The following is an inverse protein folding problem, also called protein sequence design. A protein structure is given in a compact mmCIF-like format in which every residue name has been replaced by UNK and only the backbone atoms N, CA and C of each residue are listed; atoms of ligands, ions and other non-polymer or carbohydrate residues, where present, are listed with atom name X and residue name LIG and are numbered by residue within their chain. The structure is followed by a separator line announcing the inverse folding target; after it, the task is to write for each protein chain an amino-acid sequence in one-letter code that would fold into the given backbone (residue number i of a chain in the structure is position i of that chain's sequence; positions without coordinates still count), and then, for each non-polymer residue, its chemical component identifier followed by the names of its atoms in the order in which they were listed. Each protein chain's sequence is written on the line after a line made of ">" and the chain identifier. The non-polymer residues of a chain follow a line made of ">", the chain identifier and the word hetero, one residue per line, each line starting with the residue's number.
data_IF_920409889582
#
_entry.id   IF_920409889582
#
_cell.length_a   1.000
_cell.length_b   1.000
_cell.length_c   1.000
_cell.angle_alpha   90.00
_cell.angle_beta   90.00
_cell.angle_gamma   90.00
#
_symmetry.space_group_name_H-M   'P 1'
#
loop_
_entity.id
_entity.type
_entity.pdbx_description
1 polymer ?
#
# COMPACT_ATOMS: atom_id res chain seq x y z
N UNK A 1 -4.32 12.47 -6.12
CA UNK A 1 -3.36 12.10 -5.03
C UNK A 1 -4.25 10.24 -4.70
N UNK A 2 -3.14 9.43 -4.33
CA UNK A 2 -3.49 8.07 -4.83
C UNK A 2 -4.08 7.85 -2.88
N UNK A 3 -4.20 8.89 -1.81
CA UNK A 3 -4.58 8.56 -0.78
C UNK A 3 -4.05 7.61 -0.32
N UNK A 4 -3.05 7.38 -0.25
CA UNK A 4 -2.21 6.62 0.91
C UNK A 4 -1.16 7.08 2.14
N UNK A 5 -0.31 6.08 3.29
CA UNK A 5 0.14 7.03 4.00
C UNK A 5 1.81 7.38 2.94
N UNK A 6 2.01 8.48 2.87
CA UNK A 6 3.25 8.78 2.19
C UNK A 6 4.65 8.00 2.16
N UNK A 7 4.83 7.04 3.71
CA UNK A 7 6.23 6.40 4.14
C UNK A 7 5.71 4.65 3.36
N UNK A 8 4.83 3.94 3.04
CA UNK A 8 4.54 2.96 2.40
C UNK A 8 4.52 3.75 0.41
N UNK A 9 3.71 4.45 0.16
CA UNK A 9 4.21 4.61 -0.75
C UNK A 9 5.42 5.28 -1.18
N UNK A 10 6.35 6.04 -0.56
CA UNK A 10 7.98 6.20 -1.26
C UNK A 10 8.52 4.58 -0.95
N UNK A 11 8.36 3.75 -0.06
CA UNK A 11 9.05 2.75 0.10
C UNK A 11 8.73 1.14 -1.02
N UNK A 12 7.77 2.15 -1.33
CA UNK A 12 7.04 1.04 -2.69
C UNK A 12 7.52 1.30 -3.88
N UNK A 13 7.38 2.68 -4.60
CA UNK A 13 8.04 3.40 -5.51
C UNK A 13 9.52 3.29 -5.98
N UNK A 14 10.29 3.05 -4.54
CA UNK A 14 11.53 3.18 -4.62
C UNK A 14 12.39 1.92 -5.14
N UNK A 15 11.77 0.82 -4.55
CA UNK A 15 11.70 -0.54 -5.12
C UNK A 15 11.09 -0.75 -6.41
N UNK A 16 9.84 -0.46 -6.75
CA UNK A 16 9.16 -0.50 -7.89
C UNK A 16 10.50 0.28 -8.99
N UNK A 17 10.75 1.30 -8.81
CA UNK A 17 12.27 2.12 -9.39
C UNK A 17 13.05 1.15 -10.02
N UNK A 18 13.96 0.23 -8.75
CA UNK A 18 14.90 -0.14 -9.15
C UNK A 18 15.22 -1.24 -9.76
N UNK A 19 13.42 -2.03 -9.60
CA UNK A 19 13.08 -2.82 -10.30
C UNK A 19 13.09 -2.81 -12.13
N UNK A 20 12.38 -1.20 -12.28
CA UNK A 20 12.59 -1.02 -13.45
C UNK A 20 14.08 -0.41 -13.90
N UNK A 21 15.03 -0.14 -13.43
CA UNK A 21 16.47 0.09 -13.80
C UNK A 21 17.05 -0.98 -13.35
N UNK A 22 16.86 -1.70 -12.81
CA UNK A 22 17.47 -3.50 -13.32
C UNK A 22 17.00 -3.71 -14.99
N UNK A 23 15.51 -4.23 -15.10
CA UNK A 23 15.32 -4.36 -16.09
C UNK A 23 15.33 -3.86 -17.71
N UNK A 24 15.56 -2.37 -17.88
CA UNK A 24 16.24 -2.27 -18.51
C UNK A 24 17.27 -1.40 -18.86
N UNK A 25 18.07 -2.11 -18.28
CA UNK A 25 19.55 -2.25 -18.12
C UNK A 25 20.44 -0.92 -17.40
N UNK A 26 19.56 0.10 -16.89
CA UNK A 26 19.96 1.59 -16.74
C UNK A 26 20.87 1.19 -15.37
N UNK A 27 20.96 0.14 -14.73
CA UNK A 27 21.71 -0.20 -13.88
C UNK A 27 22.37 -1.89 -14.00
N UNK A 28 22.85 -2.21 -14.67
CA UNK A 28 22.93 -3.63 -14.86
C UNK A 28 23.82 -4.15 -13.82
N UNK A 29 24.23 -3.30 -12.67
CA UNK A 29 24.60 -4.13 -11.73
C UNK A 29 23.61 -4.70 -10.75
N UNK A 30 22.89 -4.32 -10.93
CA UNK A 30 21.28 -4.24 -9.79
C UNK A 30 20.68 -6.56 -9.78
N UNK A 31 20.69 -6.43 -8.71
CA UNK A 31 20.24 -7.89 -8.55
C UNK A 31 18.49 -8.02 -8.34
N UNK A 32 18.02 -9.32 -8.52
CA UNK A 32 16.39 -9.49 -8.31
C UNK A 32 15.98 -9.02 -6.85
N UNK A 33 17.04 -9.30 -5.64
CA UNK A 33 16.53 -8.90 -4.43
C UNK A 33 16.54 -7.83 -3.83
N UNK A 34 15.50 -6.95 -3.32
CA UNK A 34 15.38 -5.14 -2.77
C UNK A 34 14.92 -5.02 -1.90
N UNK A 35 15.03 -3.86 -0.74
CA UNK A 35 14.11 -3.87 0.28
C UNK A 35 14.52 -2.35 0.63
N UNK A 36 13.48 -1.02 0.75
CA UNK A 36 13.09 -0.15 1.41
C UNK A 36 12.83 0.16 2.21
N UNK A 37 12.80 0.69 3.23
CA UNK A 37 12.44 1.32 4.37
C UNK A 37 12.26 3.27 4.37
N UNK A 38 11.60 3.59 5.14
CA UNK A 38 11.60 5.11 4.28
C UNK A 38 10.75 5.58 6.34
N UNK A 39 11.39 6.42 6.30
CA UNK A 39 10.87 6.92 8.11
C UNK A 39 10.69 8.69 7.66
N UNK A 40 9.08 8.80 8.21
CA UNK A 40 9.13 9.87 8.23
C UNK A 40 8.49 11.08 9.27
N UNK A 41 9.22 12.26 9.45
CA UNK A 41 8.77 13.49 10.73
C UNK A 41 7.07 13.98 10.33
N UNK A 42 6.40 13.55 11.60
CA UNK A 42 5.02 14.01 11.52
C UNK A 42 5.10 15.49 12.54
N UNK A 43 3.83 16.40 12.11
CA UNK A 43 4.02 17.50 13.28
C UNK A 43 2.13 17.36 13.27
N UNK A 44 1.78 17.53 14.28
CA UNK A 44 0.07 17.30 14.38
C UNK A 44 -0.15 16.50 13.35
N UNK A 45 -0.30 15.79 13.34
CA UNK A 45 -0.44 14.49 12.59
C UNK A 45 -0.30 14.41 10.97
N UNK A 46 0.30 15.49 10.25
CA UNK A 46 0.67 16.19 8.92
C UNK A 46 2.38 15.43 8.87
N UNK A 47 2.59 14.81 7.54
CA UNK A 47 4.05 14.55 7.16
C UNK A 47 4.93 15.87 6.96
N UNK A 48 5.91 16.31 7.57
CA UNK A 48 7.15 17.37 6.82
C UNK A 48 8.35 16.98 6.69
N UNK A 49 8.76 16.17 6.62
CA UNK A 49 10.07 15.70 5.58
C UNK A 49 10.36 14.04 6.13
N UNK A 50 11.22 13.82 4.74
CA UNK A 50 11.76 12.69 5.29
C UNK A 50 13.00 12.40 6.05
N UNK A 51 13.11 11.36 7.18
CA UNK A 51 14.19 11.71 8.42
C UNK A 51 14.71 10.39 7.91
N UNK A 52 14.70 9.56 7.15
CA UNK A 52 15.00 8.29 6.96
C UNK A 52 15.20 7.63 6.00
N UNK A 53 16.20 7.41 5.11
CA UNK A 53 16.02 6.13 4.03
C UNK A 53 17.13 4.99 4.54
N UNK A 54 16.48 4.21 4.36
CA UNK A 54 17.15 2.88 4.01
C UNK A 54 17.02 1.86 2.69
N UNK A 55 17.89 1.15 2.27
CA UNK A 55 17.96 0.71 0.74
C UNK A 55 18.80 -0.55 1.25
N UNK A 56 18.62 -1.21 0.71
CA UNK A 56 19.29 -2.73 0.79
C UNK A 56 18.98 -3.58 -0.54
N UNK A 57 19.99 -3.32 -1.79
CA UNK A 57 19.66 -4.07 -3.10
C UNK A 57 20.69 -5.15 -3.21
N UNK A 58 20.28 -6.32 -3.83
CA UNK A 58 21.06 -7.22 -4.02
C UNK A 58 22.10 -6.59 -5.93
N UNK A 59 23.33 -7.03 -5.45
CA UNK A 59 24.44 -6.42 -6.58
C UNK A 59 24.92 -7.51 -7.34
N UNK A 60 25.90 -7.33 -8.17
CA UNK A 60 26.95 -7.76 -8.87
C UNK A 60 28.19 -7.26 -8.12
N UNK A 61 29.25 -8.99 -7.91
CA UNK A 61 30.16 -8.47 -7.51
C UNK A 61 31.60 -7.96 -8.01
N UNK A 62 31.18 -7.31 -9.15
CA UNK A 62 31.83 -6.03 -10.09
C UNK A 62 31.62 -4.79 -9.38
N UNK A 63 30.44 -4.48 -9.46
CA UNK A 63 30.12 -3.06 -8.16
C UNK A 63 30.67 -2.77 -7.43
N UNK A 64 31.54 -1.31 -6.70
CA UNK A 64 31.63 -1.03 -5.83
C UNK A 64 30.98 -0.80 -5.07
N UNK A 65 30.94 -0.59 -3.52
CA UNK A 65 30.19 -0.62 -2.68
C UNK A 65 29.46 1.38 -3.07
N UNK A 66 30.88 2.00 -3.35
CA UNK A 66 31.07 3.29 -3.28
C UNK A 66 30.14 3.88 -4.63
N UNK A 67 30.27 2.98 -5.77
CA UNK A 67 29.12 3.39 -7.35
C UNK A 67 28.37 2.89 -6.90
N UNK A 68 27.80 2.04 -6.33
CA UNK A 68 25.93 1.48 -5.99
C UNK A 68 25.48 2.57 -5.18
N UNK A 69 26.52 3.26 -4.15
CA UNK A 69 25.46 4.21 -3.35
C UNK A 69 25.28 5.31 -4.22
N UNK A 70 26.54 5.77 -5.19
CA UNK A 70 26.14 7.31 -5.98
C UNK A 70 25.00 6.82 -6.88
N UNK A 71 25.10 5.70 -7.42
CA UNK A 71 24.02 5.34 -8.49
C UNK A 71 22.97 4.83 -8.05
N UNK A 72 22.46 4.40 -7.08
CA UNK A 72 21.25 4.41 -6.61
C UNK A 72 20.72 5.43 -5.46
N UNK A 73 21.35 6.95 -5.39
CA UNK A 73 21.36 7.89 -4.96
C UNK A 73 20.44 8.85 -5.99
N UNK A 74 21.20 8.54 -7.37
CA UNK A 74 21.14 9.87 -8.15
C UNK A 74 19.88 9.00 -9.07
N UNK A 75 19.65 7.74 -9.22
CA UNK A 75 18.85 7.07 -10.55
C UNK A 75 17.41 7.00 -9.55
N UNK A 76 17.66 6.98 -8.22
CA UNK A 76 16.56 6.01 -7.72
C UNK A 76 16.16 6.89 -6.62
N UNK A 77 16.27 6.97 -5.67
CA UNK A 77 15.99 7.52 -4.86
C UNK A 77 15.90 9.09 -5.19
N UNK A 78 16.64 10.27 -5.30
CA UNK A 78 16.23 11.52 -5.96
C UNK A 78 15.29 11.17 -7.09
N UNK A 79 14.74 10.59 -7.92
CA UNK A 79 13.99 10.42 -9.12
C UNK A 79 12.96 9.85 -8.48
N UNK A 80 12.41 9.25 -7.37
CA UNK A 80 11.29 8.61 -6.51
C UNK A 80 10.82 9.66 -5.48
N UNK A 81 11.66 10.06 -4.33
CA UNK A 81 10.95 10.98 -3.75
C UNK A 81 11.67 12.43 -4.00
N UNK A 82 10.03 13.32 -3.69
CA UNK A 82 10.20 14.82 -4.68
C UNK A 82 11.43 15.62 -3.09
N UNK A 83 12.52 16.20 -3.85
CA UNK A 83 13.53 17.34 -3.30
C UNK A 83 12.66 18.19 -2.18
N UNK A 84 11.13 18.00 -2.06
CA UNK A 84 10.88 19.06 -0.82
C UNK A 84 10.57 18.12 0.16
N UNK A 85 11.08 17.00 -0.04
CA UNK A 85 10.85 16.02 0.99
C UNK A 85 12.37 15.90 1.93
N UNK A 86 12.80 15.94 1.46
CA UNK A 86 14.38 16.16 1.81
C UNK A 86 15.44 17.21 2.08
N UNK A 87 15.77 16.95 3.31
CA UNK A 87 16.77 18.19 3.77
C UNK A 87 18.29 17.97 3.80
N UNK A 88 19.04 18.70 4.51
CA UNK A 88 20.21 18.12 5.32
C UNK A 88 20.48 17.53 6.05
N UNK A 89 19.52 17.41 6.75
CA UNK A 89 18.84 15.79 7.93
C UNK A 89 18.84 14.67 7.75
N UNK A 90 18.02 14.91 6.48
CA UNK A 90 17.93 13.36 5.57
C UNK A 90 19.10 12.21 6.14
N UNK A 91 18.98 11.25 6.36
CA UNK A 91 19.83 10.29 6.77
C UNK A 91 19.58 8.94 5.33
N UNK A 92 20.83 8.15 4.55
CA UNK A 92 20.93 7.86 4.10
C UNK A 92 21.42 6.31 3.99
N UNK A 93 20.79 5.10 4.25
CA UNK A 93 21.84 3.75 4.59
C UNK A 93 21.20 2.90 3.21
N UNK A 94 22.25 3.50 2.52
CA UNK A 94 22.71 2.80 0.90
C UNK A 94 23.27 1.44 1.01
N UNK A 95 23.16 -0.11 1.17
CA UNK A 95 23.68 -1.13 1.23
C UNK A 95 24.78 -1.09 3.00
N UNK A 96 24.07 -0.66 3.81
CA UNK A 96 24.58 -0.67 5.36
C UNK A 96 25.58 -1.43 5.93
N UNK A 97 25.13 -3.03 4.95
CA UNK A 97 26.34 -4.27 5.64
C UNK A 97 27.19 -4.18 4.51
N UNK A 98 27.30 -3.07 3.36
CA UNK A 98 28.47 -3.77 2.73
C UNK A 98 28.02 -4.29 1.47
N UNK A 99 28.33 -5.08 2.05
CA UNK A 99 28.13 -6.41 0.98
C UNK A 99 26.62 -7.18 0.64
N UNK A 100 25.89 -7.25 -0.39
CA UNK A 100 24.85 -7.92 -0.38
C UNK A 100 25.36 -8.70 -2.33
N UNK A 101 25.78 -9.81 -2.33
CA UNK A 101 25.81 -10.80 -3.23
C UNK A 101 24.62 -11.64 -3.31
N UNK A 102 25.05 -12.31 -2.83
CA UNK A 102 23.99 -13.78 -2.06
C UNK A 102 22.65 -13.13 -1.89
N UNK A 103 21.43 -13.63 -2.23
CA UNK A 103 20.30 -13.05 -2.20
C UNK A 103 19.12 -14.11 -2.99
N UNK A 104 17.98 -13.28 -2.88
CA UNK A 104 16.44 -14.53 -3.17
C UNK A 104 16.90 -15.37 -2.52
N UNK A 105 15.82 -16.30 -2.54
CA UNK A 105 15.64 -17.85 -2.05
C UNK A 105 16.80 -18.77 -1.33
N UNK A 106 18.52 -18.28 -1.83
CA UNK A 106 19.25 -19.40 -1.48
C UNK A 106 19.59 -18.35 0.05
N UNK A 107 19.34 -17.02 -0.06
CA UNK A 107 19.53 -16.24 0.80
C UNK A 107 18.53 -16.29 1.75
N UNK A 108 17.23 -16.00 2.06
CA UNK A 108 16.47 -16.32 3.01
C UNK A 108 15.04 -16.82 1.98
N UNK A 109 14.91 -17.79 2.87
CA UNK A 109 13.06 -18.48 2.68
C UNK A 109 11.94 -17.63 2.54
N UNK A 110 11.53 -17.89 1.23
CA UNK A 110 10.08 -17.07 1.09
C UNK A 110 8.80 -17.87 1.42
N UNK A 111 7.93 -16.98 1.76
CA UNK A 111 6.19 -17.60 1.91
C UNK A 111 5.38 -17.17 1.60
N UNK A 112 4.57 -17.76 0.60
CA UNK A 112 3.19 -16.63 0.58
C UNK A 112 2.61 -16.83 2.02
N UNK A 113 2.00 -14.72 2.05
CA UNK A 113 1.55 -14.15 3.10
C UNK A 113 2.21 -13.73 4.02
N UNK A 114 3.92 -13.73 3.86
CA UNK A 114 4.61 -12.96 4.52
C UNK A 114 5.10 -11.76 4.72
N UNK A 115 4.07 -10.89 3.91
CA UNK A 115 4.23 -9.55 3.71
C UNK A 115 3.02 -8.36 3.68
N UNK A 116 1.98 -9.18 4.46
CA UNK A 116 0.63 -8.67 4.93
C UNK A 116 0.98 -6.70 5.28
N UNK A 117 1.86 -6.19 5.76
CA UNK A 117 1.58 -5.01 5.88
C UNK A 117 2.32 -4.29 4.73
N UNK A 118 3.13 -4.90 4.01
CA UNK A 118 3.77 -4.31 2.89
C UNK A 118 2.75 -4.35 1.79
N UNK A 119 2.00 -5.46 1.94
CA UNK A 119 0.81 -5.56 0.96
C UNK A 119 -0.43 -4.42 1.06
N UNK A 120 -0.62 -3.80 2.34
CA UNK A 120 -1.31 -2.82 2.70
C UNK A 120 -0.81 -1.67 2.95
N UNK A 121 -0.41 -0.96 4.35
CA UNK A 121 -0.76 0.05 4.73
C UNK A 121 1.01 0.70 4.96
N UNK A 122 1.34 -0.02 5.21
CA UNK A 122 2.85 -0.35 5.77
C UNK A 122 2.45 0.03 7.39
N UNK A 123 1.76 -0.52 7.97
CA UNK A 123 1.83 -0.18 9.85
C UNK A 123 0.81 0.83 9.98
N UNK A 124 0.46 1.38 8.98
CA UNK A 124 -0.66 2.32 9.33
C UNK A 124 -2.33 1.74 9.55
N UNK A 125 -3.06 2.44 10.13
CA UNK A 125 -4.39 1.83 10.11
C UNK A 125 -4.30 0.31 10.90
N UNK A 126 -5.28 -0.33 10.55
CA UNK A 126 -4.63 -1.97 11.53
C UNK A 126 -5.03 -3.39 10.23
N UNK A 127 -4.40 -4.40 10.48
CA UNK A 127 -4.57 -5.47 9.60
C UNK A 127 -5.13 -6.39 10.80
N UNK A 128 -6.02 -7.38 9.86
CA UNK A 128 -7.06 -8.85 10.33
C UNK A 128 -6.19 -9.25 10.43
N UNK A 129 -5.00 -10.00 9.74
CA UNK A 129 -4.23 -10.83 9.84
C UNK A 129 -4.23 -12.24 8.41
N UNK A 130 -5.22 -11.71 7.47
CA UNK A 130 -5.73 -12.53 6.62
C UNK A 130 -4.20 -12.16 5.40
N UNK A 131 -3.98 -13.11 5.02
CA UNK A 131 -2.97 -12.84 3.87
C UNK A 131 -3.98 -12.52 2.36
N UNK A 132 -3.63 -11.94 1.10
CA UNK A 132 -4.29 -12.11 0.05
C UNK A 132 -3.81 -13.36 -1.10
N UNK A 133 -2.85 -12.71 -1.65
CA UNK A 133 -1.81 -14.00 -2.80
C UNK A 133 -2.13 -15.28 -2.40
N UNK A 134 -3.07 -15.94 -3.27
CA UNK A 134 -3.29 -17.58 -3.48
C UNK A 134 -4.53 -17.51 -3.16
N UNK A 135 -5.23 -16.63 -2.89
CA UNK A 135 -6.77 -16.88 -2.39
C UNK A 135 -7.96 -16.28 -3.52
N UNK A 136 -8.79 -17.29 -3.83
CA UNK A 136 -10.08 -16.48 -4.86
C UNK A 136 -11.08 -15.58 -4.08
N UNK A 137 -11.77 -14.84 -4.57
CA UNK A 137 -12.45 -13.65 -4.45
C UNK A 137 -13.44 -14.18 -3.35
N UNK A 138 -14.07 -15.22 -2.86
CA UNK A 138 -14.92 -16.01 -1.79
C UNK A 138 -14.13 -15.78 -0.37
N UNK A 139 -12.85 -15.97 -0.45
CA UNK A 139 -12.16 -15.70 1.05
C UNK A 139 -12.28 -13.71 0.98
N UNK A 140 -12.81 -13.83 2.30
CA UNK A 140 -13.16 -12.55 2.87
C UNK A 140 -11.57 -11.79 2.97
N UNK A 141 -10.92 -12.47 3.51
CA UNK A 141 -9.32 -11.46 3.90
C UNK A 141 -9.06 -11.29 3.06
N UNK A 142 -9.51 -11.49 1.34
CA UNK A 142 -9.10 -10.82 0.16
C UNK A 142 -10.27 -9.34 -0.01
N UNK A 143 -11.04 -10.05 -0.65
CA UNK A 143 -12.14 -9.40 -0.77
C UNK A 143 -12.85 -8.28 -0.23
N UNK A 144 -13.17 -8.63 1.32
CA UNK A 144 -13.46 -7.56 2.19
C UNK A 144 -12.55 -6.66 2.46
N UNK A 145 -11.30 -7.17 2.40
CA UNK A 145 -10.00 -6.06 2.70
C UNK A 145 -9.89 -4.58 1.54
N UNK A 146 -10.57 -5.53 0.50
CA UNK A 146 -10.35 -4.58 -0.61
C UNK A 146 -12.00 -3.75 -0.97
N UNK A 147 -12.61 -4.19 -0.35
CA UNK A 147 -14.03 -3.71 -0.20
C UNK A 147 -13.63 -2.31 1.31
N UNK A 148 -13.34 -2.68 1.94
CA UNK A 148 -12.96 -1.56 3.16
C UNK A 148 -11.54 -0.60 2.38
N UNK A 149 -10.97 -0.85 1.84
CA UNK A 149 -10.29 0.29 1.32
C UNK A 149 -11.21 0.92 0.15
N UNK A 150 -11.97 0.42 -0.69
CA UNK A 150 -12.65 1.29 -1.57
C UNK A 150 -13.61 2.54 -1.34
N UNK A 151 -14.12 1.98 0.28
CA UNK A 151 -14.69 2.69 1.29
C UNK A 151 -14.12 3.39 1.86
N UNK A 152 -13.29 3.12 2.11
CA UNK A 152 -12.16 4.20 2.96
C UNK A 152 -11.41 5.45 2.21
N UNK A 153 -11.40 5.04 0.88
CA UNK A 153 -10.77 6.24 -0.10
C UNK A 153 -12.07 6.89 -0.73
N UNK A 154 -13.13 6.58 -0.71
CA UNK A 154 -14.19 7.51 -1.42
C UNK A 154 -14.81 7.90 0.18
N UNK A 155 -14.86 7.75 1.41
CA UNK A 155 -15.23 8.65 1.96
C UNK A 155 -14.35 9.67 1.95
N UNK A 156 -12.69 9.62 2.01
CA UNK A 156 -11.61 10.42 2.06
C UNK A 156 -11.78 11.29 0.87
N UNK A 157 -11.81 10.83 -0.06
CA UNK A 157 -12.30 11.70 -1.38
C UNK A 157 -13.62 12.44 -1.54
N UNK A 158 -14.20 12.03 -0.73
CA UNK A 158 -15.83 12.42 -0.67
C UNK A 158 -15.84 13.83 0.33
N UNK A 159 -14.49 13.83 0.88
CA UNK A 159 -14.04 15.30 1.70
C UNK A 159 -15.10 14.98 3.21
N UNK A 160 -15.30 13.93 3.44
CA UNK A 160 -15.82 13.60 4.83
C UNK A 160 -15.30 13.20 6.08
N UNK A 161 -14.11 12.92 5.57
CA UNK A 161 -12.83 12.71 6.87
C UNK A 161 -11.54 12.95 5.86
N UNK A 162 -10.42 13.46 7.04
CA UNK A 162 -9.50 13.44 6.19
C UNK A 162 -8.61 12.38 6.69
N UNK A 163 -8.90 11.25 7.81
CA UNK A 163 -8.19 9.64 7.52
C UNK A 163 -9.72 8.60 7.89
N UNK A 164 -9.44 7.59 7.37
CA UNK A 164 -10.79 7.22 7.56
C UNK A 164 -10.29 5.33 7.91
N UNK A 165 -10.45 4.54 8.86
CA UNK A 165 -10.37 2.97 9.03
C UNK A 165 -11.48 2.61 9.04
N UNK A 166 -11.58 1.53 7.75
CA UNK A 166 -12.92 0.28 8.04
C UNK A 166 -12.61 -0.93 8.65
N UNK A 167 -13.02 -1.47 9.31
CA UNK A 167 -12.88 -2.58 10.13
C UNK A 167 -14.60 -3.66 9.60
N UNK A 168 -14.38 -4.98 8.87
CA UNK A 168 -15.67 -5.87 8.60
C UNK A 168 -14.83 -6.82 9.02
N UNK A 169 -15.89 -7.72 9.61
CA UNK A 169 -15.90 -9.36 10.20
C UNK A 169 -16.97 -9.82 9.35
N UNK A 170 -16.58 -11.46 9.41
CA UNK A 170 -17.62 -12.33 8.79
C UNK A 170 -17.49 -13.15 9.79
N UNK A 171 -18.35 -13.80 9.86
CA UNK A 171 -18.40 -15.36 10.43
C UNK A 171 -18.37 -16.38 9.15
N UNK A 172 -18.24 -17.80 9.52
CA UNK A 172 -18.00 -18.70 8.03
C UNK A 172 -19.63 -19.26 7.54
N UNK A 173 -19.80 -19.12 6.69
CA UNK A 173 -21.29 -19.51 6.23
C UNK A 173 -22.22 -18.49 6.10
N UNK A 174 -21.91 -17.53 7.09
CA UNK A 174 -22.99 -16.08 7.21
C UNK A 174 -22.64 -14.74 6.18
N UNK A 175 -23.51 -14.52 5.06
CA UNK A 175 -23.60 -13.60 4.29
C UNK A 175 -22.98 -12.35 4.58
N UNK A 176 -24.02 -11.95 5.52
CA UNK A 176 -23.97 -10.41 6.12
C UNK A 176 -22.58 -10.57 7.12
N UNK A 177 -21.99 -9.42 7.12
CA UNK A 177 -21.24 -9.26 8.23
C UNK A 177 -21.40 -8.78 9.47
N UNK A 178 -21.08 -9.81 10.38
CA UNK A 178 -21.08 -9.49 11.81
C UNK A 178 -20.59 -8.59 12.47
N UNK A 179 -19.77 -7.47 11.63
CA UNK A 179 -19.33 -6.19 12.56
C UNK A 179 -19.07 -5.07 11.18
N UNK A 180 -19.19 -3.95 11.06
CA UNK A 180 -18.67 -2.92 10.45
C UNK A 180 -18.79 -1.51 11.59
N UNK A 181 -17.27 -1.39 11.67
CA UNK A 181 -16.89 -0.58 12.45
C UNK A 181 -15.96 1.06 11.31
N UNK A 182 -16.31 2.11 11.96
CA UNK A 182 -15.03 3.30 11.18
C UNK A 182 -14.73 3.76 12.45
N UNK A 183 -13.19 4.31 12.08
CA UNK A 183 -12.48 5.00 12.76
C UNK A 183 -12.30 6.16 12.06
N UNK A 184 -12.77 7.17 12.59
CA UNK A 184 -12.21 8.58 11.66
C UNK A 184 -10.90 9.06 11.53
N UNK A 185 -10.66 8.91 13.12
CA UNK A 185 -9.71 9.27 13.82
C UNK A 185 -9.77 10.99 14.07
N UNK A 186 -10.75 11.20 14.67
CA UNK A 186 -11.69 12.56 14.89
C UNK A 186 -11.76 13.63 13.61
N UNK A 187 -11.30 13.29 11.97
CA UNK A 187 -11.47 13.82 11.38
C UNK A 187 -12.66 14.04 10.97
N UNK A 188 -13.48 13.32 11.04
CA UNK A 188 -14.66 13.42 10.10
C UNK A 188 -15.90 14.73 10.69
N UNK A 189 -16.03 15.40 9.32
CA UNK A 189 -17.24 16.44 9.63
C UNK A 189 -18.56 16.14 9.43
N UNK A 190 -18.81 14.47 9.91
CA UNK A 190 -20.25 14.15 10.15
C UNK A 190 -19.76 13.36 11.49
N UNK A 191 -21.46 13.11 12.38
CA UNK A 191 -20.90 11.84 13.02
C UNK A 191 -20.46 10.70 12.71
N UNK A 192 -20.17 9.84 13.07
CA UNK A 192 -18.85 8.64 13.04
C UNK A 192 -20.01 7.23 12.80
N UNK A 193 -21.05 7.76 13.42
CA UNK A 193 -22.03 6.75 13.50
C UNK A 193 -22.94 6.94 12.10
N UNK A 194 -23.44 8.23 11.71
CA UNK A 194 -23.42 7.89 10.35
C UNK A 194 -22.98 7.58 9.51
N UNK A 195 -21.88 7.68 9.29
CA UNK A 195 -20.67 6.85 8.24
C UNK A 195 -21.42 5.80 8.39
N UNK A 196 -21.29 5.21 9.32
CA UNK A 196 -21.66 3.74 9.85
C UNK A 196 -22.69 3.16 8.82
N UNK A 197 -24.17 4.56 9.24
CA UNK A 197 -25.01 4.12 8.25
C UNK A 197 -25.09 4.68 6.51
N UNK A 198 -24.02 5.25 6.27
CA UNK A 198 -24.05 5.23 4.88
C UNK A 198 -22.83 4.25 4.29
N UNK A 199 -22.20 3.76 4.99
CA UNK A 199 -21.33 2.13 4.41
C UNK A 199 -22.62 1.01 4.39
N UNK A 200 -23.55 0.99 5.46
CA UNK A 200 -24.21 0.13 5.49
C UNK A 200 -25.81 0.10 3.96
N UNK A 201 -25.74 1.34 3.35
CA UNK A 201 -26.52 1.69 2.82
C UNK A 201 -26.38 1.72 1.27
N UNK A 202 -25.20 2.13 1.17
CA UNK A 202 -24.24 2.54 -0.02
C UNK A 202 -23.65 0.98 -0.45
N UNK A 203 -22.89 0.33 0.28
CA UNK A 203 -22.07 -0.79 -0.30
C UNK A 203 -23.04 -2.03 -0.05
N UNK A 204 -23.07 -2.95 -0.71
CA UNK A 204 -23.07 -4.61 -0.23
C UNK A 204 -22.31 -5.31 0.20
N UNK A 205 -21.56 -5.47 1.30
CA UNK A 205 -20.80 -6.43 1.66
C UNK A 205 -20.68 -7.46 1.94
N UNK A 206 -21.65 -7.95 1.37
CA UNK A 206 -21.82 -10.03 0.97
C UNK A 206 -20.80 -10.74 -0.10
N UNK A 207 -20.24 -11.05 0.64
CA UNK A 207 -19.03 -11.66 -0.30
C UNK A 207 -19.43 -11.50 -1.67
N UNK A 208 -20.14 -12.56 -2.15
CA UNK A 208 -21.26 -12.18 -3.51
C UNK A 208 -21.00 -11.18 -4.11
N UNK A 209 -21.59 -10.32 -3.33
CA UNK A 209 -21.65 -8.94 -4.01
C UNK A 209 -20.70 -7.83 -4.00
N UNK A 210 -19.50 -8.44 -3.21
CA UNK A 210 -18.46 -7.15 -3.09
C UNK A 210 -17.83 -7.95 -4.38
N UNK A 211 -17.69 -9.36 -4.93
CA UNK A 211 -17.20 -10.11 -5.79
C UNK A 211 -18.01 -9.81 -7.18
N UNK A 212 -19.00 -9.33 -7.32
CA UNK A 212 -19.63 -8.98 -8.31
C UNK A 212 -19.19 -6.80 -8.31
N UNK A 213 -19.60 -6.30 -7.49
CA UNK A 213 -19.41 -5.09 -7.31
C UNK A 213 -17.85 -4.44 -7.59
N UNK A 214 -16.92 -4.99 -7.10
CA UNK A 214 -15.45 -5.18 -7.83
C UNK A 214 -15.06 -6.04 -8.76
N UNK A 215 -15.64 -6.25 -9.46
CA UNK A 215 -15.25 -7.37 -10.59
C UNK A 215 -14.42 -8.24 -10.59
N UNK A 216 -14.26 -8.89 -9.37
CA UNK A 216 -12.79 -9.77 -9.00
C UNK A 216 -12.73 -11.15 -9.55
N UNK A 217 -14.21 -11.62 -10.92
CA UNK A 217 -13.79 -12.61 -11.18
C UNK A 217 -13.27 -12.87 -12.71
N UNK A 218 -12.05 -12.23 -12.58
CA UNK A 218 -11.12 -12.01 -13.90
C UNK A 218 -9.16 -12.06 -12.96
N UNK A 219 -8.77 -12.60 -14.04
CA UNK A 219 -7.55 -12.97 -13.94
C UNK A 219 -6.50 -12.08 -13.88
N UNK A 220 -6.16 -11.23 -13.13
CA UNK A 220 -6.11 -9.85 -12.64
C UNK A 220 -4.84 -9.61 -11.47
N UNK A 221 -4.34 -10.39 -10.54
CA UNK A 221 -3.94 -10.50 -9.53
C UNK A 221 -2.76 -10.57 -9.36
N UNK A 222 -1.87 -11.43 -10.37
CA UNK A 222 -0.52 -11.31 -10.49
C UNK A 222 -0.25 -9.92 -10.20
N UNK A 223 -0.29 -8.91 -11.12
CA UNK A 223 -0.21 -7.44 -10.67
C UNK A 223 -0.04 -7.26 -9.38
N UNK A 224 -1.01 -7.26 -8.78
CA UNK A 224 -1.05 -7.43 -7.27
C UNK A 224 0.31 -7.63 -6.10
N UNK A 225 0.65 -9.25 -6.44
CA UNK A 225 1.33 -9.75 -5.63
C UNK A 225 2.72 -9.04 -5.06
N UNK A 226 3.33 -7.83 -5.84
CA UNK A 226 4.51 -6.86 -5.27
C UNK A 226 3.80 -5.33 -5.83
N UNK A 227 4.68 -4.77 -5.09
CA UNK A 227 5.01 -3.29 -4.73
C UNK A 227 3.26 -2.86 -4.14
N UNK A 228 3.00 -3.55 -3.13
CA UNK A 228 1.24 -2.96 -2.86
C UNK A 228 -0.01 -3.23 -3.62
N UNK A 229 -0.97 -3.96 -2.83
CA UNK A 229 -2.35 -4.03 -3.13
C UNK A 229 -2.72 -2.45 -3.51
N UNK A 230 -2.90 -1.90 -2.81
CA UNK A 230 -3.70 -0.26 -2.11
C UNK A 230 -2.34 0.16 -3.05
N UNK A 231 -3.21 1.64 -3.50
CA UNK A 231 -2.52 3.23 -3.78
C UNK A 231 -2.57 3.00 -5.34
N UNK A 232 -2.64 2.17 -6.32
CA UNK A 232 -2.27 1.80 -7.47
C UNK A 232 -3.46 1.97 -8.35
N UNK A 233 -3.76 3.14 -9.41
CA UNK A 233 -4.77 2.93 -10.20
C UNK A 233 -5.27 2.13 -11.30
N UNK A 234 -3.97 1.21 -11.77
CA UNK A 234 -3.65 0.27 -13.00
C UNK A 234 -5.39 -0.32 -13.09
N UNK A 235 -5.57 -0.56 -14.18
CA UNK A 235 -6.52 -1.10 -14.83
C UNK A 235 -6.94 -2.26 -14.14
N UNK A 236 -8.33 -2.87 -13.66
CA UNK A 236 -8.25 -4.03 -12.96
C UNK A 236 -8.37 -3.80 -11.23
N UNK A 237 -7.54 -2.71 -10.96
CA UNK A 237 -7.56 -2.66 -9.25
C UNK A 237 -9.45 -1.43 -9.28
N UNK A 238 -10.19 -1.90 -9.70
CA UNK A 238 -11.18 -1.64 -8.89
C UNK A 238 -11.57 -1.08 -7.54
N UNK A 239 -10.93 -1.57 -6.54
CA UNK A 239 -10.92 -1.09 -5.07
C UNK A 239 -10.83 0.33 -5.32
N UNK A 240 -10.10 0.67 -6.42
CA UNK A 240 -8.86 2.06 -6.20
C UNK A 240 -10.14 2.73 -6.77
N UNK A 241 -11.31 2.75 -7.19
CA UNK A 241 -12.24 3.91 -7.95
C UNK A 241 -12.43 4.55 -6.98
N UNK A 242 -12.72 5.83 -7.15
CA UNK A 242 -13.36 7.13 -6.73
C UNK A 242 -14.73 7.16 -7.04
N UNK A 243 -15.67 6.23 -7.54
CA UNK A 243 -16.55 6.14 -7.70
C UNK A 243 -18.11 6.09 -7.07
N UNK A 244 -18.23 6.14 -5.48
CA UNK A 244 -19.33 6.19 -4.68
C UNK A 244 -18.83 7.86 -3.99
N UNK A 245 -18.30 8.63 -4.56
CA UNK A 245 -18.52 9.96 -3.91
C UNK A 245 -19.79 10.47 -3.78
N UNK A 246 -20.70 10.66 -5.19
CA UNK A 246 -21.96 11.09 -5.44
C UNK A 246 -23.10 10.49 -4.61
N UNK A 247 -22.73 8.92 -4.25
CA UNK A 247 -23.72 8.70 -3.48
C UNK A 247 -23.65 8.97 -2.06
N UNK A 248 -22.52 9.10 -1.35
CA UNK A 248 -22.06 9.59 -0.17
C UNK A 248 -22.53 10.96 0.07
N UNK A 249 -22.40 12.00 -1.18
CA UNK A 249 -22.72 13.68 -1.15
C UNK A 249 -24.20 13.51 -1.33
N UNK A 250 -24.53 12.72 -1.58
CA UNK A 250 -26.56 12.16 -1.72
C UNK A 250 -27.00 11.71 -0.24
N UNK A 251 -26.48 11.14 0.18
CA UNK A 251 -26.55 10.00 1.84
C UNK A 251 -26.51 11.48 2.90
N UNK A 252 -25.57 12.71 2.76
CA UNK A 252 -25.45 13.31 3.80
C UNK A 252 -25.93 14.58 3.56
N UNK A 253 -26.60 14.91 2.16
CA UNK A 253 -28.11 16.08 1.77
C UNK A 253 -29.17 15.96 2.58
#
# INVERSE_FOLDING_TARGET
>A
PELMPLTISLSHRIVKNLSELRKNKTLSFLRPDSKSQVSVEYVNGKPKRVDTIVLSTQHSEDVTLKQLQEAVMEECIKKVVPSDWIDAKTKFFINPTGRFVIGGPQGDCGLTGRKIIVDTYGGHGAHGGGAFSGKDPSKVDRSAAYAARHIAKNIVAAELAEKCLVQIAYAIGVAQPVSILVNDYGTAKVPTEKLQQAISKIWDLRPAMITETLDLLKPKYSATAAYGHFGREEAGFTWEQVNKVNDLKAFFK
#
